data_IF_576647192161
#
_entry.id   IF_576647192161
#
_cell.length_a   1.000
_cell.length_b   1.000
_cell.length_c   1.000
_cell.angle_alpha   90.00
_cell.angle_beta   90.00
_cell.angle_gamma   90.00
#
_symmetry.space_group_name_H-M   'P 1'
#
loop_
_entity.id
_entity.type
_entity.pdbx_description
1 polymer ?
#
# COMPACT_ATOMS: atom_id res chain seq x y z
N UNK A 1 -15.38 22.95 5.23
CA UNK A 1 -14.40 23.71 4.29
C UNK A 1 -14.87 23.25 2.95
N UNK A 2 -14.81 24.67 1.89
CA UNK A 2 -14.64 24.63 0.27
C UNK A 2 -13.64 23.69 -0.16
N UNK A 3 -13.85 22.83 -0.88
CA UNK A 3 -12.87 21.99 -1.35
C UNK A 3 -12.51 23.29 -2.50
N UNK A 4 -11.52 23.27 -2.88
CA UNK A 4 -10.38 24.29 -3.84
C UNK A 4 -9.62 23.39 -4.25
N UNK A 5 -9.91 22.89 -5.51
CA UNK A 5 -8.74 22.20 -6.17
C UNK A 5 -7.48 23.20 -6.95
N UNK A 6 -6.56 23.43 -7.00
CA UNK A 6 -5.81 24.63 -7.32
C UNK A 6 -4.37 23.25 -8.30
N UNK A 7 -3.94 24.29 -9.19
CA UNK A 7 -3.28 23.81 -10.38
C UNK A 7 -2.20 24.64 -10.63
N UNK A 8 -1.24 23.83 -10.39
CA UNK A 8 -0.08 24.61 -10.85
C UNK A 8 0.54 24.53 -12.07
N UNK A 9 0.72 26.00 -12.83
CA UNK A 9 1.20 26.26 -14.09
C UNK A 9 2.59 27.05 -13.88
N UNK A 10 3.53 26.40 -13.85
CA UNK A 10 5.11 26.96 -13.87
C UNK A 10 4.93 27.89 -12.31
N UNK A 11 5.15 29.64 -12.32
CA UNK A 11 5.06 30.12 -10.86
C UNK A 11 3.91 30.71 -10.79
N UNK A 12 2.70 30.11 -11.55
CA UNK A 12 0.96 30.28 -11.27
C UNK A 12 0.67 29.60 -10.43
N UNK A 13 -0.33 29.71 -9.27
CA UNK A 13 -1.39 29.23 -8.76
C UNK A 13 -2.80 29.17 -9.16
N UNK A 14 -3.31 28.55 -10.33
CA UNK A 14 -4.76 28.79 -10.87
C UNK A 14 -5.85 27.93 -9.88
N UNK A 15 -6.86 28.85 -9.79
CA UNK A 15 -7.92 27.61 -8.71
C UNK A 15 -8.81 26.98 -9.99
N UNK A 16 -8.68 25.70 -10.28
CA UNK A 16 -9.43 24.99 -11.02
C UNK A 16 -11.40 25.19 -10.88
N UNK A 17 -11.61 25.52 -11.48
CA UNK A 17 -13.22 25.78 -11.30
C UNK A 17 -13.90 24.56 -11.25
N UNK A 18 -15.17 24.37 -10.17
CA UNK A 18 -15.50 23.33 -9.62
C UNK A 18 -15.79 22.38 -10.84
N UNK A 19 -16.62 22.57 -11.95
CA UNK A 19 -17.29 21.60 -13.17
C UNK A 19 -16.21 21.27 -13.81
N UNK A 20 -14.99 21.47 -13.46
CA UNK A 20 -13.50 21.33 -14.60
C UNK A 20 -13.04 20.00 -14.00
N UNK A 21 -12.60 19.91 -12.64
CA UNK A 21 -12.22 18.97 -11.57
C UNK A 21 -13.27 18.15 -11.38
N UNK A 22 -14.31 18.01 -11.09
CA UNK A 22 -15.25 17.57 -10.38
C UNK A 22 -15.79 16.53 -11.45
N UNK A 23 -15.72 16.67 -13.17
CA UNK A 23 -15.75 15.57 -13.75
C UNK A 23 -15.04 15.24 -14.57
N UNK A 24 -13.42 15.27 -14.15
CA UNK A 24 -12.19 14.51 -14.39
C UNK A 24 -12.32 13.65 -12.78
N UNK A 25 -12.86 13.72 -12.07
CA UNK A 25 -12.82 13.38 -10.67
C UNK A 25 -13.93 11.76 -10.70
N UNK A 26 -15.07 12.18 -11.29
CA UNK A 26 -15.93 11.22 -11.98
C UNK A 26 -15.70 10.52 -12.63
N UNK A 27 -14.61 11.21 -14.05
CA UNK A 27 -14.12 10.38 -14.70
C UNK A 27 -13.31 9.30 -14.29
N UNK A 28 -12.10 9.62 -13.42
CA UNK A 28 -10.83 9.34 -13.09
C UNK A 28 -11.65 7.79 -12.04
N UNK A 29 -13.20 8.13 -11.25
CA UNK A 29 -13.52 7.45 -9.85
C UNK A 29 -13.47 5.87 -10.36
N UNK A 30 -14.06 5.91 -12.29
CA UNK A 30 -14.67 4.76 -12.59
C UNK A 30 -13.11 4.23 -13.08
N UNK A 31 -11.95 4.57 -13.29
CA UNK A 31 -10.39 3.63 -13.55
C UNK A 31 -9.70 3.30 -12.60
N UNK A 32 -10.01 4.10 -11.59
CA UNK A 32 -9.38 3.84 -9.95
C UNK A 32 -10.28 2.09 -9.83
N UNK A 33 -11.65 2.43 -9.48
CA UNK A 33 -12.13 1.50 -9.10
C UNK A 33 -12.39 0.24 -9.85
N UNK A 34 -11.94 0.25 -11.02
CA UNK A 34 -11.86 -1.10 -12.07
C UNK A 34 -10.46 -1.50 -11.44
N UNK A 35 -9.61 -0.69 -11.55
CA UNK A 35 -8.06 -0.82 -11.02
C UNK A 35 -7.56 -1.88 -9.19
N UNK A 36 -9.19 -1.06 -8.72
CA UNK A 36 -9.39 -1.97 -7.37
C UNK A 36 -10.38 -2.72 -7.39
N UNK A 37 -11.14 -3.28 -8.59
CA UNK A 37 -12.02 -3.95 -8.62
C UNK A 37 -11.57 -5.66 -7.83
N UNK A 38 -10.11 -5.61 -8.26
CA UNK A 38 -9.92 -7.24 -8.05
C UNK A 38 -9.84 -7.33 -6.37
N UNK A 39 -9.33 -5.85 -5.33
CA UNK A 39 -9.04 -6.31 -4.17
C UNK A 39 -10.74 -6.90 -3.63
N UNK A 40 -10.61 -8.18 -2.85
CA UNK A 40 -11.35 -8.80 -1.98
C UNK A 40 -11.07 -7.75 -0.38
N UNK A 41 -12.04 -8.31 0.53
CA UNK A 41 -11.67 -8.81 1.74
C UNK A 41 -10.72 -8.60 2.42
N UNK A 42 -10.30 -10.22 2.06
CA UNK A 42 -9.14 -11.03 2.70
C UNK A 42 -7.84 -9.76 1.60
N UNK A 43 -7.59 -9.38 0.36
CA UNK A 43 -6.80 -8.74 -0.38
C UNK A 43 -6.29 -7.30 0.97
N UNK A 44 -7.09 -6.81 1.60
CA UNK A 44 -7.71 -5.68 2.21
C UNK A 44 -6.68 -6.20 3.61
N UNK A 45 -7.42 -7.26 4.47
CA UNK A 45 -7.11 -7.73 5.55
C UNK A 45 -5.12 -8.27 5.30
N UNK A 46 -4.72 -9.16 4.48
CA UNK A 46 -3.47 -9.57 4.28
C UNK A 46 -2.90 -8.08 3.75
N UNK A 47 -3.21 -7.51 3.33
CA UNK A 47 -2.26 -5.67 3.01
C UNK A 47 -1.78 -4.83 4.45
N UNK A 48 -3.27 -4.73 4.60
CA UNK A 48 -3.29 -4.08 6.33
C UNK A 48 -2.57 -5.06 7.11
N UNK A 49 -2.78 -5.98 7.20
CA UNK A 49 -1.76 -7.54 8.48
C UNK A 49 -0.21 -6.72 8.27
N UNK A 50 0.44 -6.59 6.45
CA UNK A 50 1.43 -7.02 6.03
C UNK A 50 2.18 -5.50 6.87
N UNK A 51 1.37 -4.40 6.01
CA UNK A 51 2.12 -2.86 6.29
C UNK A 51 2.13 -2.73 7.99
N UNK A 52 1.04 -2.91 8.79
CA UNK A 52 1.42 -3.35 9.93
C UNK A 52 2.46 -3.96 10.92
N UNK A 53 2.63 -5.04 10.26
CA UNK A 53 3.01 -6.11 10.92
C UNK A 53 4.90 -6.17 10.79
N UNK A 54 5.18 -5.68 9.64
CA UNK A 54 6.39 -5.40 8.95
C UNK A 54 6.95 -4.51 9.89
N UNK A 55 6.71 -3.70 10.71
CA UNK A 55 7.61 -2.65 11.37
C UNK A 55 7.59 -3.81 12.72
N UNK A 56 6.86 -4.51 13.32
CA UNK A 56 7.05 -5.15 14.43
C UNK A 56 7.70 -6.14 14.17
N UNK A 57 7.82 -6.81 12.92
CA UNK A 57 8.10 -8.06 13.14
C UNK A 57 10.13 -7.70 12.90
N UNK A 58 10.48 -6.52 12.61
CA UNK A 58 12.02 -6.42 12.02
C UNK A 58 12.33 -7.03 11.34
N UNK A 59 11.78 -8.05 10.44
CA UNK A 59 12.30 -8.57 9.62
C UNK A 59 10.88 -8.97 8.34
N UNK A 60 11.90 -9.88 7.06
CA UNK A 60 10.65 -10.40 6.45
C UNK A 60 9.73 -11.21 6.90
N UNK A 61 8.14 -11.02 6.21
CA UNK A 61 6.98 -11.69 6.72
C UNK A 61 6.70 -12.95 5.91
N UNK A 62 6.82 -14.02 6.38
CA UNK A 62 6.98 -15.59 5.47
C UNK A 62 5.04 -15.41 5.75
N UNK A 63 4.75 -16.24 4.36
CA UNK A 63 3.49 -16.10 4.08
C UNK A 63 2.79 -17.32 5.07
N UNK A 64 3.43 -17.99 5.80
CA UNK A 64 2.86 -19.36 6.80
C UNK A 64 2.86 -17.92 8.18
N UNK A 65 3.58 -16.89 8.64
CA UNK A 65 3.26 -16.34 9.50
C UNK A 65 1.82 -15.52 9.68
N UNK A 66 1.65 -15.04 8.30
CA UNK A 66 0.59 -14.16 7.92
C UNK A 66 -0.68 -14.99 8.04
N UNK A 67 -0.96 -16.35 7.63
CA UNK A 67 -1.32 -17.56 7.41
C UNK A 67 -2.19 -17.95 8.72
N UNK A 68 -0.85 -18.11 9.37
CA UNK A 68 -1.13 -18.00 10.80
C UNK A 68 -2.03 -17.35 11.73
N UNK A 69 -1.42 -16.02 11.37
CA UNK A 69 -2.03 -14.52 12.46
C UNK A 69 -3.35 -14.44 11.67
N UNK A 70 -4.15 -14.83 10.64
CA UNK A 70 -5.15 -14.10 10.47
C UNK A 70 -5.91 -15.41 9.79
N UNK A 71 -5.67 -16.75 10.33
CA UNK A 71 -6.38 -18.01 10.19
C UNK A 71 -6.73 -18.21 8.59
N UNK A 72 -6.24 -17.55 7.87
CA UNK A 72 -6.32 -18.12 6.07
C UNK A 72 -5.00 -19.16 5.32
N UNK A 73 -6.09 -20.16 4.78
CA UNK A 73 -4.74 -21.08 4.24
C UNK A 73 -3.66 -20.70 3.54
N UNK A 74 -2.29 -21.10 4.08
CA UNK A 74 -1.24 -21.01 3.25
C UNK A 74 -1.34 -20.49 1.92
N UNK A 75 -1.60 -21.52 0.70
CA UNK A 75 -1.81 -21.38 -0.09
C UNK A 75 -2.94 -20.05 -0.73
N UNK A 76 -4.04 -20.09 0.06
CA UNK A 76 -4.72 -18.50 -0.08
C UNK A 76 -3.99 -17.18 -0.16
N UNK A 77 -3.01 -17.34 1.17
CA UNK A 77 -2.80 -16.38 1.13
C UNK A 77 -1.17 -15.88 0.28
N UNK A 78 -0.75 -16.83 -0.05
CA UNK A 78 0.32 -16.48 -1.23
C UNK A 78 -0.55 -16.30 -2.54
N UNK A 79 -1.57 -16.95 -2.68
CA UNK A 79 -2.13 -16.29 -4.09
C UNK A 79 -2.83 -14.89 -3.92
N UNK A 80 -3.28 -13.92 -2.76
CA UNK A 80 -3.71 -13.07 -2.98
C UNK A 80 -1.96 -11.86 -2.82
N UNK A 81 -1.16 -13.02 -2.10
CA UNK A 81 0.29 -11.92 -2.35
C UNK A 81 0.41 -12.11 -3.92
N UNK A 82 0.29 -12.66 -4.63
CA UNK A 82 0.76 -13.11 -6.24
C UNK A 82 -0.12 -11.65 -6.85
N UNK A 83 -1.66 -11.94 -6.25
CA UNK A 83 -2.67 -10.71 -6.83
C UNK A 83 -2.18 -9.64 -6.69
N UNK A 84 -1.57 -9.00 -5.11
CA UNK A 84 -1.39 -7.66 -4.48
C UNK A 84 -0.23 -7.56 -5.20
N UNK A 85 1.28 -8.47 -5.84
CA UNK A 85 2.46 -7.98 -6.06
C UNK A 85 1.76 -7.34 -7.65
N UNK A 86 1.37 -8.05 -8.18
CA UNK A 86 1.02 -8.41 -9.89
C UNK A 86 0.23 -6.82 -10.24
N UNK A 87 -0.35 -6.51 -9.44
CA UNK A 87 -1.31 -4.91 -9.80
C UNK A 87 -0.57 -3.98 -8.67
N UNK A 88 0.71 -4.07 -8.21
CA UNK A 88 1.96 -3.14 -7.88
C UNK A 88 0.97 -2.52 -6.56
N UNK A 89 0.44 -2.94 -5.31
CA UNK A 89 -0.24 -2.12 -4.40
C UNK A 89 0.46 -2.29 -3.28
N UNK A 90 2.04 -2.00 -3.66
CA UNK A 90 3.03 -1.55 -2.39
C UNK A 90 3.69 -2.27 -1.88
N UNK A 91 3.24 -3.62 -1.96
CA UNK A 91 3.66 -4.82 -1.50
C UNK A 91 4.66 -5.58 -1.94
N UNK A 92 5.85 -5.86 -1.96
CA UNK A 92 6.69 -6.60 -2.70
C UNK A 92 8.10 -8.05 -1.94
N UNK A 93 7.96 -8.78 -2.30
CA UNK A 93 8.50 -9.84 -1.58
C UNK A 93 9.75 -10.40 -2.20
N UNK A 94 10.57 -10.74 -1.31
CA UNK A 94 12.43 -11.40 -1.87
C UNK A 94 12.24 -12.47 -2.29
N UNK A 95 13.51 -13.03 -2.86
CA UNK A 95 13.33 -14.44 -3.30
C UNK A 95 12.90 -15.66 -2.75
N UNK A 96 12.35 -15.74 -1.58
CA UNK A 96 12.09 -16.91 -0.94
C UNK A 96 10.40 -16.52 -0.61
N UNK A 97 9.79 -15.71 -1.37
CA UNK A 97 8.43 -14.85 -0.81
C UNK A 97 8.12 -14.40 -0.13
N UNK A 98 9.49 -14.00 0.70
CA UNK A 98 8.33 -13.53 2.10
C UNK A 98 8.66 -11.73 2.05
N UNK A 99 7.80 -11.20 2.47
CA UNK A 99 7.33 -9.51 2.27
C UNK A 99 8.67 -8.70 3.03
N UNK A 100 9.28 -8.05 2.17
CA UNK A 100 10.73 -7.38 2.71
C UNK A 100 10.18 -5.85 2.53
N UNK A 101 9.42 -5.53 2.13
CA UNK A 101 8.79 -4.35 1.66
C UNK A 101 7.52 -4.16 1.86
N UNK A 102 6.80 -2.88 2.41
CA UNK A 102 5.13 -2.56 1.96
C UNK A 102 5.20 -1.33 3.10
N UNK A 103 4.62 -0.62 1.52
CA UNK A 103 4.54 1.39 1.61
C UNK A 103 4.30 1.54 3.08
N UNK A 104 4.76 2.43 3.76
CA UNK A 104 6.19 3.48 3.42
C UNK A 104 7.50 2.53 3.88
N UNK A 105 7.36 1.71 4.54
CA UNK A 105 8.39 0.86 5.32
C UNK A 105 9.14 -0.62 4.58
N UNK A 106 10.56 -0.79 5.02
CA UNK A 106 11.48 -1.62 4.17
C UNK A 106 11.74 -2.43 5.57
N UNK A 107 12.56 -3.57 5.35
CA UNK A 107 13.38 -4.30 6.45
C UNK A 107 14.42 -4.37 5.66
N UNK A 108 14.94 -4.00 4.96
CA UNK A 108 15.90 -3.45 3.86
C UNK A 108 16.32 -2.08 4.30
N UNK A 109 18.20 -2.42 4.24
CA UNK A 109 18.85 -1.53 4.83
C UNK A 109 18.65 -0.24 3.77
N UNK A 110 17.81 0.99 4.02
CA UNK A 110 17.97 2.27 3.10
C UNK A 110 18.56 3.09 4.00
N UNK A 111 18.90 4.64 3.32
CA UNK A 111 19.99 5.85 4.14
C UNK A 111 18.61 6.16 5.32
N UNK A 112 16.99 5.94 4.85
CA UNK A 112 16.42 7.01 5.29
C UNK A 112 15.62 6.00 6.76
N UNK A 113 16.26 6.18 8.32
CA UNK A 113 15.83 5.58 9.12
C UNK A 113 14.20 5.85 9.48
N UNK A 114 13.60 5.03 10.31
CA UNK A 114 12.22 5.71 10.73
C UNK A 114 11.78 4.94 12.21
N UNK A 115 11.53 5.85 12.66
CA UNK A 115 11.37 5.15 14.61
C UNK A 115 9.62 5.99 14.26
N UNK A 116 8.66 4.58 14.70
CA UNK A 116 7.92 4.63 15.21
C UNK A 116 7.83 5.02 16.71
N UNK A 117 6.12 5.67 16.77
CA UNK A 117 6.32 6.15 18.21
C UNK A 117 5.74 5.23 19.26
N UNK A 118 5.62 3.89 18.44
CA UNK A 118 5.70 2.63 19.97
C UNK A 118 7.24 2.06 19.94
N UNK A 119 7.99 2.65 19.51
CA UNK A 119 9.78 2.12 19.32
C UNK A 119 10.38 1.46 18.48
N UNK A 120 9.73 0.83 17.66
CA UNK A 120 9.90 0.17 16.43
C UNK A 120 11.22 1.08 15.27
N UNK A 121 11.65 0.35 15.19
CA UNK A 121 12.84 1.22 14.29
C UNK A 121 13.01 0.51 13.05
N UNK A 122 13.06 0.88 11.18
CA UNK A 122 12.89 0.30 10.57
C UNK A 122 13.36 1.13 9.39
N UNK A 123 13.53 1.26 8.42
CA UNK A 123 13.57 1.89 7.12
C UNK A 123 12.56 2.64 6.37
N UNK A 124 12.37 3.73 5.58
CA UNK A 124 11.64 3.77 4.40
C UNK A 124 12.09 3.62 3.15
N UNK A 125 11.13 3.42 2.42
CA UNK A 125 11.35 2.41 1.28
C UNK A 125 10.81 3.37 -0.29
#
# INVERSE_FOLDING_TARGET
MKNKLMMGLWRYMLSVPPFLWEKQIANGKKGFADHLAFMTEEHRLIHHFAVRELPIAGKPLPPEFISNALNIPVERVIAILDDLESHMTFIFRNSRGEIEWAYPVTVEKTPHHVTFHTGEQLYAA
#
